data_IF_913383639267
#
_entry.id   IF_913383639267
#
_cell.length_a   1.000
_cell.length_b   1.000
_cell.length_c   1.000
_cell.angle_alpha   90.00
_cell.angle_beta   90.00
_cell.angle_gamma   90.00
#
_symmetry.space_group_name_H-M   'P 1'
#
loop_
_entity.id
_entity.type
_entity.pdbx_description
1 polymer ?
#
# COMPACT_ATOMS: atom_id res chain seq x y z
N UNK A 1 -7.53 -0.58 14.77
CA UNK A 1 -6.88 -0.26 13.33
C UNK A 1 -8.03 0.58 12.69
N UNK A 2 -9.07 1.11 12.91
CA UNK A 2 -9.81 2.24 12.92
C UNK A 2 -8.88 3.53 12.69
N UNK A 3 -8.82 3.91 14.01
CA UNK A 3 -8.01 5.15 13.84
C UNK A 3 -6.91 5.13 12.80
N UNK A 4 -6.30 4.37 12.52
CA UNK A 4 -4.64 4.76 11.54
C UNK A 4 -5.84 4.78 10.25
N UNK A 5 -6.70 4.25 9.92
CA UNK A 5 -7.67 4.92 8.74
C UNK A 5 -8.04 6.08 8.55
N UNK A 6 -8.60 6.55 9.82
CA UNK A 6 -9.02 8.14 9.20
C UNK A 6 -7.69 8.86 10.00
N UNK A 7 -6.64 8.61 10.35
CA UNK A 7 -5.69 9.18 10.14
C UNK A 7 -5.49 9.68 8.74
N UNK A 8 -4.87 8.08 7.73
CA UNK A 8 -4.45 8.20 6.40
C UNK A 8 -5.31 8.83 5.64
N UNK A 9 -6.82 8.42 5.72
CA UNK A 9 -7.56 9.60 5.04
C UNK A 9 -7.82 11.29 5.33
N UNK A 10 -7.59 11.64 6.54
CA UNK A 10 -7.01 13.13 6.49
C UNK A 10 -5.91 13.87 5.96
N UNK A 11 -4.60 12.69 6.64
CA UNK A 11 -3.46 13.04 5.57
C UNK A 11 -3.32 13.07 4.24
N UNK A 12 -4.39 12.03 3.61
CA UNK A 12 -4.26 11.89 2.33
C UNK A 12 -4.88 13.45 1.72
N UNK A 13 -6.20 14.12 2.08
CA UNK A 13 -6.70 15.14 1.87
C UNK A 13 -5.68 16.40 2.28
N UNK A 14 -4.92 16.23 3.38
CA UNK A 14 -4.19 17.64 3.28
C UNK A 14 -2.81 17.72 2.64
N UNK A 15 -2.46 16.72 2.24
CA UNK A 15 -1.04 16.62 1.30
C UNK A 15 -1.17 16.58 -0.19
N UNK A 16 -1.90 16.05 -0.48
CA UNK A 16 -2.71 15.88 -2.07
C UNK A 16 -3.61 17.11 -2.26
N UNK A 17 -2.95 17.91 -2.47
CA UNK A 17 -3.62 19.01 -3.27
C UNK A 17 -3.34 18.88 -4.79
N UNK A 18 -4.32 19.82 -5.20
CA UNK A 18 -4.24 20.01 -6.78
C UNK A 18 -4.29 22.07 -7.24
N UNK A 19 -3.46 21.60 -8.28
CA UNK A 19 -2.97 22.84 -8.51
C UNK A 19 -3.24 23.78 -10.24
N UNK A 20 -4.02 24.19 -10.26
CA UNK A 20 -3.91 24.74 -11.93
C UNK A 20 -3.63 26.24 -11.86
N UNK A 21 -2.44 26.31 -12.97
CA UNK A 21 -1.91 27.87 -13.02
C UNK A 21 -2.02 27.95 -14.81
N UNK A 22 -3.15 28.94 -15.05
CA UNK A 22 -3.31 29.38 -16.38
C UNK A 22 -1.77 30.09 -17.04
N UNK A 23 -0.93 30.09 -18.42
CA UNK A 23 0.23 29.97 -18.68
C UNK A 23 -0.58 31.17 -20.20
N UNK A 24 0.28 31.63 -20.60
CA UNK A 24 0.23 33.02 -21.74
C UNK A 24 0.31 32.08 -22.71
N UNK A 25 0.78 30.30 -23.14
CA UNK A 25 0.43 29.89 -24.09
C UNK A 25 0.14 28.38 -23.45
N UNK A 26 -0.88 28.43 -22.43
CA UNK A 26 -1.32 27.04 -21.93
C UNK A 26 -1.63 26.78 -20.58
N UNK A 27 -1.62 25.83 -19.72
CA UNK A 27 -1.85 25.77 -18.48
C UNK A 27 -1.16 24.56 -18.04
N UNK A 28 -0.31 24.82 -16.64
CA UNK A 28 0.17 23.75 -15.93
C UNK A 28 -0.67 23.02 -14.60
N UNK A 29 -0.59 21.69 -14.66
CA UNK A 29 -1.66 21.36 -13.47
C UNK A 29 -0.83 20.45 -12.92
N UNK A 30 -0.40 20.53 -11.55
CA UNK A 30 0.10 19.91 -10.25
C UNK A 30 -1.22 19.02 -10.21
N UNK A 31 -0.78 17.55 -9.60
CA UNK A 31 -1.38 16.28 -9.35
C UNK A 31 -0.62 15.58 -8.93
N UNK A 32 -1.16 14.34 -8.01
CA UNK A 32 -0.85 13.51 -7.51
C UNK A 32 -0.89 12.29 -8.22
N UNK A 33 -0.12 11.23 -8.27
CA UNK A 33 -0.45 9.85 -8.92
C UNK A 33 -0.03 9.04 -8.32
N UNK A 34 -0.18 7.76 -8.20
CA UNK A 34 0.53 6.47 -7.18
C UNK A 34 1.40 6.31 -7.95
N UNK A 35 1.99 5.76 -7.16
CA UNK A 35 3.67 5.16 -7.92
C UNK A 35 3.32 3.96 -8.56
N UNK A 36 2.26 2.91 -8.07
CA UNK A 36 2.40 1.61 -9.22
C UNK A 36 1.76 0.43 -7.96
N UNK A 37 2.92 -0.68 -7.80
CA UNK A 37 2.84 -1.72 -7.20
C UNK A 37 3.83 -1.16 -6.14
N UNK A 38 3.29 -1.61 -4.84
CA UNK A 38 4.55 -1.39 -3.50
C UNK A 38 4.16 -2.80 -2.82
N UNK A 39 5.52 -3.16 -2.82
CA UNK A 39 5.85 -4.55 -1.64
C UNK A 39 5.80 -3.86 -0.18
N UNK A 40 4.97 -4.34 0.88
CA UNK A 40 4.59 -4.49 2.11
C UNK A 40 5.09 -5.45 2.93
N UNK A 41 6.50 -5.62 3.50
CA UNK A 41 6.68 -6.52 4.18
C UNK A 41 6.54 -6.58 5.75
N UNK A 42 5.89 -7.52 6.08
CA UNK A 42 5.32 -7.65 7.75
C UNK A 42 5.90 -8.17 8.81
N UNK A 43 6.20 -7.89 9.88
CA UNK A 43 7.05 -8.45 10.85
C UNK A 43 6.11 -9.44 11.95
N UNK A 44 6.73 -10.08 12.65
CA UNK A 44 6.17 -10.81 13.44
C UNK A 44 5.61 -10.32 14.61
N UNK A 45 6.12 -9.33 15.16
CA UNK A 45 5.18 -8.78 16.34
C UNK A 45 4.17 -8.07 16.62
N UNK A 46 3.64 -7.55 15.22
CA UNK A 46 2.21 -7.04 15.23
C UNK A 46 2.22 -7.36 13.68
N UNK A 47 2.07 -8.72 13.17
CA UNK A 47 1.75 -9.17 12.00
C UNK A 47 0.65 -8.36 11.23
N UNK A 48 -0.81 -8.11 12.08
CA UNK A 48 -1.27 -7.47 11.14
C UNK A 48 -1.79 -6.13 11.31
N UNK A 49 -1.41 -5.69 12.13
CA UNK A 49 -0.95 -4.15 13.21
C UNK A 49 0.11 -3.23 12.16
N UNK A 50 0.88 -3.56 12.15
CA UNK A 50 2.27 -3.04 11.81
C UNK A 50 2.01 -2.81 9.74
N UNK A 51 1.69 -4.30 9.48
CA UNK A 51 1.37 -3.80 8.00
C UNK A 51 0.15 -3.03 7.11
N UNK A 52 -1.04 -2.96 8.10
CA UNK A 52 -2.15 -1.91 7.98
C UNK A 52 -1.33 -0.55 7.80
N UNK A 53 -0.60 -0.42 8.73
CA UNK A 53 -0.21 1.44 8.18
C UNK A 53 0.01 1.66 7.31
N UNK A 54 0.99 0.62 6.28
CA UNK A 54 1.80 1.05 5.26
C UNK A 54 0.65 0.69 3.86
N UNK A 55 -0.14 -0.66 4.15
CA UNK A 55 -1.35 -1.09 3.29
C UNK A 55 -2.18 -0.20 2.60
N UNK A 56 -2.67 0.54 3.94
CA UNK A 56 -3.98 1.41 4.22
C UNK A 56 -3.42 2.96 3.25
N UNK A 57 -2.26 3.30 3.51
CA UNK A 57 -2.20 4.70 2.75
C UNK A 57 -1.58 4.36 1.72
N UNK A 58 -1.25 3.26 1.24
CA UNK A 58 -0.75 2.54 -0.57
C UNK A 58 -1.96 2.60 -1.03
N UNK A 59 -2.87 2.38 -0.79
CA UNK A 59 -3.95 1.63 -1.24
C UNK A 59 -5.04 3.20 -1.39
N UNK A 60 -5.22 4.22 -0.37
CA UNK A 60 -6.07 5.22 -0.49
C UNK A 60 -4.90 5.73 -1.15
N UNK A 61 -3.66 6.10 -1.59
CA UNK A 61 -2.95 6.46 -2.91
C UNK A 61 -2.94 5.91 -4.27
N UNK A 62 -4.05 5.01 -4.05
CA UNK A 62 -4.12 4.37 -5.54
C UNK A 62 -3.00 3.61 -6.33
N UNK A 63 -2.11 2.74 -5.76
CA UNK A 63 -1.36 1.90 -5.81
C UNK A 63 -1.94 0.39 -5.09
N UNK A 64 -1.23 -0.76 -6.23
CA UNK A 64 -1.63 -1.74 -5.64
C UNK A 64 -0.24 -2.30 -4.79
N UNK A 65 -0.70 -3.53 -4.00
CA UNK A 65 0.19 -3.92 -2.71
C UNK A 65 0.24 -5.30 -3.04
N UNK A 66 1.55 -5.68 -3.14
CA UNK A 66 2.26 -7.04 -2.50
C UNK A 66 2.52 -6.63 -1.26
N UNK A 67 1.52 -8.21 -0.36
CA UNK A 67 1.93 -8.40 1.00
C UNK A 67 2.35 -9.45 1.45
N UNK A 68 4.18 -9.59 1.77
CA UNK A 68 4.58 -10.42 2.42
C UNK A 68 4.60 -10.31 3.90
N UNK A 69 3.73 -11.17 4.71
CA UNK A 69 4.07 -11.82 6.18
C UNK A 69 5.34 -11.95 6.27
N UNK A 70 5.78 -12.19 7.99
CA UNK A 70 6.76 -12.99 8.26
C UNK A 70 6.24 -14.13 8.38
N UNK A 71 7.48 -15.41 7.76
CA UNK A 71 7.16 -16.69 8.13
C UNK A 71 7.37 -16.79 9.53
N UNK A 72 7.14 -16.61 10.65
CA UNK A 72 6.78 -16.73 11.58
C UNK A 72 5.15 -16.52 12.53
N UNK A 73 4.47 -15.92 11.11
CA UNK A 73 3.33 -15.87 11.75
C UNK A 73 2.47 -14.96 10.41
N UNK A 74 2.77 -16.78 9.07
CA UNK A 74 1.87 -16.43 8.33
C UNK A 74 0.51 -16.30 8.43
N UNK A 75 -0.68 -17.11 8.98
CA UNK A 75 -1.69 -17.13 9.03
C UNK A 75 -2.22 -15.75 9.16
N UNK A 76 -1.87 -14.96 10.11
CA UNK A 76 -2.11 -14.03 10.87
C UNK A 76 -2.09 -12.99 9.83
N UNK A 77 -0.94 -12.88 8.67
CA UNK A 77 -1.37 -11.92 7.76
C UNK A 77 -2.04 -12.32 6.57
N UNK A 78 -2.49 -13.91 6.09
CA UNK A 78 -3.45 -14.36 5.27
C UNK A 78 -5.10 -14.06 5.88
N UNK A 79 -4.99 -14.02 7.56
CA UNK A 79 -6.10 -13.37 7.88
C UNK A 79 -6.36 -12.01 7.89
N UNK A 80 -5.76 -11.60 7.55
CA UNK A 80 -5.96 -9.78 7.29
C UNK A 80 -5.84 -9.41 5.92
N UNK A 81 -5.39 -10.80 5.28
CA UNK A 81 -5.90 -10.14 3.71
C UNK A 81 -7.43 -11.02 3.00
N UNK A 82 -7.80 -11.84 3.96
CA UNK A 82 -9.21 -12.26 3.43
C UNK A 82 -10.35 -11.02 4.53
N UNK A 83 -10.12 -10.79 5.30
CA UNK A 83 -10.71 -9.90 5.67
C UNK A 83 -10.61 -8.25 4.88
N UNK A 84 -9.70 -8.17 4.03
CA UNK A 84 -9.68 -7.17 3.00
C UNK A 84 -10.25 -7.17 1.78
N UNK A 85 -10.16 -8.76 1.40
CA UNK A 85 -11.14 -9.17 0.62
C UNK A 85 -12.74 -8.84 0.75
N UNK A 86 -13.26 -9.22 2.02
CA UNK A 86 -13.84 -9.60 2.24
C UNK A 86 -14.72 -7.85 2.61
N UNK A 87 -13.78 -6.73 2.73
CA UNK A 87 -14.40 -5.18 2.79
C UNK A 87 -14.96 -4.83 1.78
N UNK A 88 -14.52 -5.73 -0.11
CA UNK A 88 -14.92 -5.33 -0.75
C UNK A 88 -13.66 -4.97 -2.20
N UNK A 89 -12.67 -5.20 -1.29
CA UNK A 89 -10.89 -4.67 -2.30
C UNK A 89 -11.37 -5.30 -3.93
N UNK A 90 -10.81 -4.53 -4.99
CA UNK A 90 -11.29 -5.33 -6.04
C UNK A 90 -10.07 -6.68 -6.36
N UNK A 91 -10.08 -7.75 -7.02
CA UNK A 91 -9.03 -8.69 -7.28
C UNK A 91 -7.89 -7.95 -7.67
N UNK A 92 -6.99 -8.26 -6.93
CA UNK A 92 -5.42 -8.24 -7.06
C UNK A 92 -4.73 -6.95 -6.75
N UNK A 93 -5.46 -5.98 -6.42
CA UNK A 93 -5.33 -4.99 -5.62
C UNK A 93 -4.66 -5.40 -4.38
N UNK A 94 -5.08 -5.99 -3.85
CA UNK A 94 -4.08 -6.89 -2.29
C UNK A 94 -3.41 -8.20 -2.98
N UNK A 95 -2.28 -8.65 -3.08
CA UNK A 95 -1.82 -9.73 -3.32
C UNK A 95 -0.83 -10.01 -2.23
N UNK A 96 -1.18 -11.57 -1.58
CA UNK A 96 -0.64 -12.60 -0.61
C UNK A 96 0.39 -12.79 -1.17
N UNK A 97 1.71 -12.71 -0.06
CA UNK A 97 2.72 -13.43 -0.99
C UNK A 97 3.55 -14.21 0.65
N UNK A 98 3.44 -15.59 0.65
CA UNK A 98 3.73 -16.39 1.76
C UNK A 98 5.09 -16.97 1.55
N UNK A 99 6.02 -16.80 2.34
CA UNK A 99 7.54 -17.60 2.17
C UNK A 99 8.56 -16.82 3.46
N UNK A 100 10.29 -17.39 3.10
CA UNK A 100 11.07 -17.08 3.62
C UNK A 100 11.61 -15.33 3.54
N UNK A 101 12.63 -15.50 3.19
CA UNK A 101 13.92 -14.68 2.83
C UNK A 101 14.03 -14.35 1.66
N UNK A 102 14.04 -15.34 1.14
CA UNK A 102 14.00 -15.78 -0.33
C UNK A 102 13.03 -15.78 -1.43
N UNK A 103 11.57 -15.58 -0.46
CA UNK A 103 10.64 -15.02 -1.72
C UNK A 103 10.43 -13.37 -1.27
N UNK A 104 10.93 -13.12 -0.11
CA UNK A 104 11.07 -11.56 -0.10
C UNK A 104 11.63 -11.30 -1.55
N UNK A 105 13.19 -11.53 -1.22
CA UNK A 105 13.96 -10.36 -2.57
C UNK A 105 13.43 -11.15 -3.84
N UNK A 106 12.88 -11.92 -4.37
CA UNK A 106 11.72 -12.28 -5.52
C UNK A 106 11.00 -11.05 -5.54
N UNK A 107 10.39 -9.93 -4.99
CA UNK A 107 9.37 -9.47 -4.74
C UNK A 107 10.29 -7.67 -4.82
N UNK A 108 11.28 -7.51 -4.56
CA UNK A 108 12.18 -6.85 -4.90
C UNK A 108 12.04 -5.77 -5.96
N UNK A 109 12.10 -4.67 -6.37
CA UNK A 109 12.07 -3.61 -7.23
C UNK A 109 13.84 -4.30 -8.25
N UNK A 110 14.05 -4.73 -9.45
CA UNK A 110 15.37 -5.38 -10.04
C UNK A 110 16.03 -4.03 -9.69
N UNK A 111 17.30 -3.84 -10.01
CA UNK A 111 18.28 -2.77 -9.87
C UNK A 111 18.04 -2.02 -10.72
N UNK A 112 17.33 -1.08 -11.28
CA UNK A 112 17.50 -0.33 -12.67
C UNK A 112 19.13 -0.17 -12.69
N UNK A 113 19.61 -0.25 -13.84
CA UNK A 113 20.71 0.03 -14.51
C UNK A 113 20.57 1.02 -15.11
#
# INVERSE_FOLDING_TARGET
MINKVAISVKAYHTRTGEQHTEMADGAATLRHRPHGVLAVFGPYNFPGHLPNGHIVPALLAGNTVIFKPSELTPWSGEAVVKLWEQAGLPPGVLNLVQGGRETGAGTECPERY
#
